data_IF_649194720167
#
_entry.id   IF_649194720167
#
_cell.length_a   1.000
_cell.length_b   1.000
_cell.length_c   1.000
_cell.angle_alpha   90.00
_cell.angle_beta   90.00
_cell.angle_gamma   90.00
#
_symmetry.space_group_name_H-M   'P 1'
#
loop_
_entity.id
_entity.type
_entity.pdbx_description
1 polymer ?
#
# COMPACT_ATOMS: atom_id res chain seq x y z
N UNK A 1 -1.31 -26.27 -31.62
CA UNK A 1 -1.06 -25.58 -30.96
C UNK A 1 -1.36 -26.40 -29.41
N UNK A 2 -0.23 -26.03 -28.78
CA UNK A 2 -0.15 -26.93 -27.07
C UNK A 2 -1.88 -26.05 -26.39
N UNK A 3 -2.60 -27.18 -26.32
CA UNK A 3 -3.63 -26.16 -25.08
C UNK A 3 -3.63 -26.34 -24.17
N UNK A 4 -3.75 -24.34 -23.72
CA UNK A 4 -2.92 -23.94 -22.57
C UNK A 4 -3.71 -24.02 -21.30
N UNK A 5 -3.02 -24.59 -20.32
CA UNK A 5 -3.66 -25.34 -19.06
C UNK A 5 -3.87 -23.84 -18.52
N UNK A 6 -5.30 -24.16 -18.24
CA UNK A 6 -5.64 -23.04 -16.74
C UNK A 6 -5.98 -23.61 -15.71
N UNK A 7 -6.22 -22.20 -14.79
CA UNK A 7 -6.58 -22.49 -13.37
C UNK A 7 -7.66 -21.69 -12.53
N UNK A 8 -8.62 -22.38 -12.33
CA UNK A 8 -9.83 -21.60 -11.63
C UNK A 8 -9.88 -22.02 -9.79
N UNK A 9 -9.68 -20.04 -9.85
CA UNK A 9 -10.05 -20.06 -8.20
C UNK A 9 -10.95 -19.12 -7.46
N UNK A 10 -11.40 -19.34 -6.91
CA UNK A 10 -12.56 -18.81 -5.77
C UNK A 10 -12.47 -17.96 -4.57
N UNK A 11 -12.26 -16.88 -4.52
CA UNK A 11 -11.67 -16.21 -3.07
C UNK A 11 -12.79 -15.63 -3.17
N UNK A 12 -13.52 -15.34 -1.64
CA UNK A 12 -14.42 -14.95 -0.89
C UNK A 12 -13.96 -13.08 -0.58
N UNK A 13 -14.64 -12.77 -1.12
CA UNK A 13 -13.69 -11.21 -1.50
C UNK A 13 -15.35 -10.60 -1.80
N UNK A 14 -16.03 -9.82 -0.46
CA UNK A 14 -17.13 -9.28 -0.58
C UNK A 14 -16.93 -7.47 -1.37
N UNK A 15 -17.69 -7.27 -1.72
CA UNK A 15 -18.11 -6.07 -2.84
C UNK A 15 -17.71 -4.94 -2.59
N UNK A 16 -18.02 -4.82 -1.18
CA UNK A 16 -17.31 -3.64 -0.48
C UNK A 16 -15.75 -4.32 0.08
N UNK A 17 -15.00 -4.77 -0.09
CA UNK A 17 -13.39 -5.52 -0.31
C UNK A 17 -12.87 -5.25 -0.77
N UNK A 18 -13.53 -5.32 -2.55
CA UNK A 18 -12.90 -5.39 -3.99
C UNK A 18 -14.10 -5.12 -4.92
N UNK A 19 -14.06 -3.99 -5.50
CA UNK A 19 -14.91 -3.53 -6.41
C UNK A 19 -14.02 -3.64 -7.81
N UNK A 20 -13.86 -4.60 -8.53
CA UNK A 20 -12.99 -4.46 -10.04
C UNK A 20 -12.98 -3.41 -11.08
N UNK A 21 -14.45 -2.86 -11.09
CA UNK A 21 -15.03 -1.84 -11.97
C UNK A 21 -14.24 -0.67 -11.61
N UNK A 22 -14.42 -0.51 -10.60
CA UNK A 22 -13.80 0.51 -9.77
C UNK A 22 -12.23 0.80 -10.00
N UNK A 23 -11.89 -0.65 -9.40
CA UNK A 23 -10.18 -0.81 -9.33
C UNK A 23 -9.31 -1.08 -10.25
N UNK A 24 -10.02 -1.25 -11.08
CA UNK A 24 -8.95 -1.76 -12.75
C UNK A 24 -9.32 -0.57 -13.91
N UNK A 25 -10.48 0.56 -13.47
CA UNK A 25 -10.29 1.48 -14.40
C UNK A 25 -10.43 3.03 -13.64
N UNK A 26 -9.90 3.33 -12.81
CA UNK A 26 -9.49 4.14 -12.06
C UNK A 26 -8.06 4.85 -12.42
N UNK A 27 -7.58 4.18 -13.48
CA UNK A 27 -6.14 4.98 -13.95
C UNK A 27 -4.78 4.44 -12.99
N UNK A 28 -5.14 3.60 -12.15
CA UNK A 28 -3.79 2.91 -11.52
C UNK A 28 -3.24 1.68 -12.25
N UNK A 29 -3.70 0.92 -13.34
CA UNK A 29 -3.14 -0.14 -14.36
C UNK A 29 -3.82 0.34 -15.06
N UNK A 30 -3.43 0.53 -16.80
CA UNK A 30 -3.41 0.28 -18.06
C UNK A 30 -3.57 -1.19 -18.78
N UNK A 31 -3.34 -2.38 -17.94
CA UNK A 31 -3.22 -3.65 -18.29
C UNK A 31 -4.51 -4.57 -18.81
N UNK A 32 -5.76 -3.75 -17.78
CA UNK A 32 -6.88 -4.43 -17.36
C UNK A 32 -8.11 -3.66 -18.86
N UNK A 33 -8.71 -4.96 -19.15
CA UNK A 33 -9.78 -4.64 -20.20
C UNK A 33 -11.30 -5.44 -19.73
N UNK A 34 -12.25 -4.52 -20.19
CA UNK A 34 -13.51 -5.39 -19.67
C UNK A 34 -13.70 -6.56 -21.13
N UNK A 35 -13.33 -7.49 -21.01
CA UNK A 35 -13.65 -8.66 -22.41
C UNK A 35 -14.96 -9.29 -22.41
N UNK A 36 -15.40 -9.32 -21.75
CA UNK A 36 -17.05 -9.35 -21.83
C UNK A 36 -17.66 -8.82 -20.51
N UNK A 37 -19.00 -8.34 -20.72
CA UNK A 37 -19.54 -7.38 -19.34
C UNK A 37 -19.86 -8.37 -17.92
N UNK A 38 -18.64 -7.51 -17.26
CA UNK A 38 -18.40 -7.76 -15.94
C UNK A 38 -17.00 -8.74 -15.75
N UNK A 39 -16.59 -9.07 -16.87
CA UNK A 39 -15.53 -9.59 -17.38
C UNK A 39 -13.68 -8.93 -17.09
N UNK A 40 -13.36 -9.29 -16.45
CA UNK A 40 -12.08 -8.19 -16.85
C UNK A 40 -10.51 -9.16 -17.43
N UNK A 41 -10.22 -9.21 -17.99
CA UNK A 41 -9.20 -9.53 -18.65
C UNK A 41 -7.77 -8.65 -18.52
N UNK A 42 -6.53 -9.19 -18.26
CA UNK A 42 -5.64 -8.70 -18.32
C UNK A 42 -4.24 -9.64 -17.61
N UNK A 43 -3.16 -8.72 -17.30
CA UNK A 43 -2.21 -9.32 -16.68
C UNK A 43 -1.71 -8.89 -15.57
N UNK A 44 -0.69 -9.48 -14.89
CA UNK A 44 0.07 -9.58 -13.51
C UNK A 44 1.34 -9.94 -13.88
N UNK A 45 2.19 -9.36 -14.15
CA UNK A 45 3.99 -10.11 -14.35
C UNK A 45 3.67 -10.64 -16.48
N UNK A 46 3.97 -12.24 -16.07
CA UNK A 46 3.63 -12.92 -17.21
C UNK A 46 2.56 -13.60 -17.29
N UNK A 47 1.56 -13.64 -16.04
CA UNK A 47 0.19 -14.41 -15.81
C UNK A 47 -0.93 -13.71 -16.62
N UNK A 48 -1.61 -14.59 -17.40
CA UNK A 48 -2.89 -13.69 -18.07
C UNK A 48 -3.96 -14.32 -17.12
N UNK A 49 -4.55 -13.17 -16.76
CA UNK A 49 -6.07 -13.53 -15.91
C UNK A 49 -7.33 -12.81 -16.57
N UNK A 50 -7.97 -13.57 -16.03
CA UNK A 50 -9.24 -13.21 -16.00
C UNK A 50 -10.14 -13.48 -14.28
N UNK A 51 -10.66 -12.10 -14.23
CA UNK A 51 -11.58 -11.80 -13.25
C UNK A 51 -12.79 -11.31 -13.47
N UNK A 52 -13.78 -12.09 -12.35
CA UNK A 52 -14.79 -11.83 -12.85
C UNK A 52 -15.96 -11.39 -11.05
N UNK A 53 -16.58 -10.76 -10.74
CA UNK A 53 -17.13 -11.15 -9.11
C UNK A 53 -18.59 -10.80 -9.02
N UNK A 54 -19.28 -11.55 -8.21
CA UNK A 54 -19.86 -11.10 -7.66
C UNK A 54 -20.38 -10.72 -6.44
N UNK A 55 -21.55 -9.96 -5.30
CA UNK A 55 -21.07 -9.05 -4.33
C UNK A 55 -20.44 -9.87 -3.34
N UNK A 56 -19.69 -11.58 -3.58
CA UNK A 56 -19.43 -12.29 -2.26
C UNK A 56 -18.45 -12.55 -2.91
N UNK A 57 -17.83 -13.08 -3.64
CA UNK A 57 -16.85 -14.26 -4.32
C UNK A 57 -16.31 -13.51 -5.74
N UNK A 58 -15.03 -13.29 -5.81
CA UNK A 58 -13.75 -13.11 -6.95
C UNK A 58 -13.75 -14.37 -7.55
N UNK A 59 -14.15 -14.78 -8.71
CA UNK A 59 -13.83 -16.06 -9.44
C UNK A 59 -12.36 -15.15 -10.53
N UNK A 60 -11.72 -16.03 -10.57
CA UNK A 60 -10.22 -15.84 -10.81
C UNK A 60 -9.78 -17.07 -11.85
N UNK A 61 -9.56 -16.82 -13.21
CA UNK A 61 -9.20 -17.72 -14.44
C UNK A 61 -7.93 -17.46 -14.55
N UNK A 62 -6.64 -17.90 -14.65
CA UNK A 62 -5.48 -17.84 -14.88
C UNK A 62 -5.04 -18.97 -16.46
N UNK A 63 -4.89 -17.89 -17.41
CA UNK A 63 -5.08 -18.51 -18.35
C UNK A 63 -3.98 -19.24 -18.89
N UNK A 64 -2.80 -19.09 -18.81
CA UNK A 64 -0.96 -19.83 -18.85
C UNK A 64 -0.77 -20.45 -17.78
N UNK A 65 -1.30 -21.23 -17.22
CA UNK A 65 -0.77 -22.43 -15.88
C UNK A 65 0.26 -22.76 -16.47
N UNK A 66 1.47 -22.71 -16.16
CA UNK A 66 3.17 -23.01 -16.07
C UNK A 66 3.02 -23.94 -15.68
N UNK A 67 3.97 -25.39 -15.74
CA UNK A 67 3.84 -26.66 -15.03
C UNK A 67 5.02 -25.97 -13.84
N UNK A 68 5.15 -26.60 -12.65
CA UNK A 68 5.96 -26.34 -11.63
C UNK A 68 7.34 -25.95 -11.64
N UNK A 69 8.33 -26.39 -12.76
CA UNK A 69 9.54 -26.43 -12.70
C UNK A 69 9.84 -24.94 -13.50
N UNK A 70 8.97 -24.43 -14.51
CA UNK A 70 8.63 -22.71 -14.77
C UNK A 70 8.12 -22.20 -14.20
N UNK A 71 7.36 -22.26 -13.08
CA UNK A 71 6.73 -21.43 -11.91
C UNK A 71 8.09 -20.80 -11.81
N UNK A 72 8.04 -18.98 -11.80
CA UNK A 72 9.54 -18.60 -11.36
C UNK A 72 9.24 -18.43 -10.08
N UNK A 73 10.54 -18.78 -9.25
CA UNK A 73 10.95 -18.95 -7.55
C UNK A 73 9.96 -17.45 -7.16
N UNK A 74 9.29 -17.95 -5.84
CA UNK A 74 8.46 -16.79 -5.43
C UNK A 74 8.98 -15.16 -5.82
N UNK A 75 9.02 -14.67 -6.65
CA UNK A 75 10.19 -13.61 -7.02
C UNK A 75 9.65 -12.44 -5.81
N UNK A 76 8.85 -12.03 -5.03
CA UNK A 76 8.46 -11.51 -3.88
C UNK A 76 8.36 -12.10 -2.72
N UNK A 77 9.32 -13.21 -2.30
CA UNK A 77 9.24 -13.91 -1.06
C UNK A 77 9.09 -12.58 0.01
N UNK A 78 9.45 -11.51 -0.56
CA UNK A 78 9.16 -10.26 0.98
C UNK A 78 7.59 -9.65 0.73
N UNK A 79 6.75 -10.34 -0.11
CA UNK A 79 5.51 -9.79 0.18
C UNK A 79 4.76 -10.17 1.64
N UNK A 80 5.30 -10.55 2.14
CA UNK A 80 4.44 -11.12 3.84
C UNK A 80 4.40 -9.75 4.54
N UNK A 81 3.71 -8.77 3.68
CA UNK A 81 3.47 -7.32 4.35
C UNK A 81 3.17 -7.30 5.62
N UNK A 82 2.58 -7.65 6.64
CA UNK A 82 2.17 -8.07 8.07
C UNK A 82 3.35 -8.44 9.16
N UNK A 83 4.59 -7.93 8.32
CA UNK A 83 5.28 -7.79 9.88
C UNK A 83 4.41 -6.43 10.75
N UNK A 84 5.08 -6.75 12.16
CA UNK A 84 4.09 -6.23 13.25
C UNK A 84 4.14 -4.35 13.14
N UNK A 85 2.93 -3.57 13.60
CA UNK A 85 3.65 -2.61 14.09
C UNK A 85 4.06 -2.10 15.28
N UNK A 86 5.41 -2.80 15.45
CA UNK A 86 6.08 -3.33 16.19
C UNK A 86 6.58 -1.96 16.84
N UNK A 87 6.70 -1.55 18.79
CA UNK A 87 6.72 -0.33 18.97
C UNK A 87 8.07 0.59 18.73
N UNK A 88 9.35 -0.10 17.98
CA UNK A 88 10.33 0.85 17.68
C UNK A 88 10.40 1.72 17.54
N UNK A 89 9.96 2.04 16.08
CA UNK A 89 9.91 3.51 15.62
C UNK A 89 10.06 4.75 16.45
N UNK A 90 9.90 4.93 17.56
CA UNK A 90 10.06 5.95 18.86
C UNK A 90 11.24 6.37 19.42
N UNK A 91 12.08 4.95 19.16
CA UNK A 91 13.49 4.82 19.90
C UNK A 91 14.90 5.25 19.29
N UNK A 92 14.77 5.24 17.94
CA UNK A 92 15.63 5.52 16.78
C UNK A 92 16.16 6.82 17.00
N UNK A 93 15.17 7.54 17.13
CA UNK A 93 15.54 9.23 17.11
C UNK A 93 16.45 9.51 17.90
N UNK A 94 16.56 9.49 19.51
CA UNK A 94 17.04 9.19 20.66
C UNK A 94 18.65 9.27 20.42
N UNK A 95 18.99 8.63 20.00
CA UNK A 95 20.48 8.46 20.39
C UNK A 95 21.84 8.63 19.05
N UNK A 96 21.25 9.83 18.43
CA UNK A 96 22.23 10.74 17.43
C UNK A 96 23.03 12.10 17.90
N UNK A 97 22.21 12.33 18.54
CA UNK A 97 22.32 13.68 19.32
C UNK A 97 23.00 13.56 20.82
N UNK A 98 24.61 12.87 20.77
CA UNK A 98 25.24 13.35 22.01
C UNK A 98 26.69 13.07 21.59
N UNK A 99 27.11 13.60 20.24
CA UNK A 99 28.91 13.66 19.72
C UNK A 99 28.94 15.53 19.44
N UNK A 100 29.16 15.64 20.73
CA UNK A 100 30.23 17.33 20.40
C UNK A 100 31.35 17.19 19.22
N UNK A 101 31.76 17.47 18.16
CA UNK A 101 32.69 17.94 17.36
C UNK A 101 33.71 18.95 18.31
N UNK A 102 34.21 18.07 18.53
CA UNK A 102 35.91 18.73 18.78
C UNK A 102 36.85 18.63 17.67
N UNK A 103 37.28 19.66 16.97
CA UNK A 103 38.60 19.79 16.29
C UNK A 103 39.69 19.37 16.91
N UNK A 104 40.41 18.46 16.47
CA UNK A 104 42.35 18.31 16.60
C UNK A 104 42.61 17.89 15.06
N UNK A 105 43.62 19.04 14.83
CA UNK A 105 44.61 18.68 13.65
C UNK A 105 45.67 17.47 13.99
N UNK A 106 45.84 16.88 12.98
CA UNK A 106 47.65 16.48 12.71
C UNK A 106 47.32 15.41 11.58
N UNK A 107 47.67 15.76 10.64
CA UNK A 107 49.53 15.34 10.02
C UNK A 107 50.19 14.23 9.91
N UNK A 108 50.08 14.01 8.97
CA UNK A 108 50.90 12.64 8.76
C UNK A 108 51.21 11.69 9.17
N UNK A 109 50.85 10.24 8.83
CA UNK A 109 51.52 9.31 8.11
C UNK A 109 51.38 8.35 7.02
N UNK A 110 51.92 8.01 6.67
CA UNK A 110 51.35 7.00 5.21
C UNK A 110 52.12 5.62 5.53
N UNK A 111 51.36 4.40 5.05
CA UNK A 111 51.82 3.22 5.79
C UNK A 111 50.94 2.20 4.13
N UNK A 112 51.75 1.53 3.49
CA UNK A 112 50.89 1.01 2.36
C UNK A 112 50.47 -0.36 2.57
N UNK A 113 49.78 -1.16 1.97
CA UNK A 113 49.99 -2.73 1.60
C UNK A 113 49.54 -3.35 2.54
N UNK A 114 48.77 -4.63 2.91
CA UNK A 114 48.27 -5.17 1.83
C UNK A 114 47.62 -6.78 2.03
N UNK A 115 46.59 -6.97 1.48
CA UNK A 115 46.17 -8.84 1.10
C UNK A 115 45.82 -9.23 2.46
N UNK A 116 45.20 -10.33 1.72
CA UNK A 116 44.75 -12.01 2.04
C UNK A 116 43.90 -11.81 3.39
N UNK A 117 42.51 -12.78 3.10
CA UNK A 117 41.55 -13.66 3.12
C UNK A 117 41.31 -14.31 4.86
N UNK A 118 40.42 -15.61 5.12
CA UNK A 118 40.45 -16.09 5.98
C UNK A 118 39.64 -15.49 7.47
N UNK A 119 38.63 -15.73 7.82
CA UNK A 119 37.44 -17.48 6.96
C UNK A 119 36.17 -17.26 8.35
N UNK A 120 35.07 -18.11 8.04
CA UNK A 120 34.28 -17.76 8.96
C UNK A 120 34.14 -18.59 10.10
N UNK A 121 33.32 -17.87 11.51
CA UNK A 121 33.02 -18.86 12.45
C UNK A 121 31.63 -17.81 12.77
N UNK A 122 30.70 -18.42 13.28
CA UNK A 122 29.49 -18.47 13.92
C UNK A 122 29.90 -18.21 15.29
N UNK A 123 28.84 -16.98 15.49
CA UNK A 123 28.99 -16.75 17.23
C UNK A 123 27.40 -16.71 17.37
N UNK A 124 27.46 -17.70 18.75
CA UNK A 124 26.15 -18.40 19.53
C UNK A 124 26.36 -16.93 20.19
N UNK A 125 24.91 -16.10 20.51
CA UNK A 125 24.81 -15.45 21.39
C UNK A 125 23.56 -16.26 22.41
N UNK A 126 24.46 -16.63 23.33
CA UNK A 126 23.68 -16.96 24.89
C UNK A 126 23.04 -15.67 25.20
N UNK A 127 21.59 -15.91 25.51
CA UNK A 127 20.52 -14.83 26.62
C UNK A 127 20.25 -15.80 27.67
N UNK A 128 20.56 -15.21 28.43
CA UNK A 128 20.67 -15.53 29.86
C UNK A 128 19.53 -14.58 30.65
N UNK A 129 18.14 -15.85 30.95
CA UNK A 129 16.73 -15.03 31.26
C UNK A 129 16.81 -15.34 33.06
N UNK A 130 16.80 -13.73 33.69
CA UNK A 130 17.06 -14.19 35.36
C UNK A 130 15.60 -14.00 35.54
N UNK A 131 15.41 -15.25 37.06
CA UNK A 131 14.59 -14.50 38.19
C UNK A 131 13.52 -14.50 37.91
N UNK A 132 12.58 -15.22 37.69
CA UNK A 132 11.24 -14.65 38.59
C UNK A 132 11.20 -15.14 39.68
N UNK A 133 10.56 -14.30 40.51
CA UNK A 133 10.30 -14.34 41.85
C UNK A 133 8.98 -14.60 42.16
N UNK A 134 8.61 -15.62 42.95
CA UNK A 134 6.93 -15.62 43.34
C UNK A 134 6.61 -15.14 44.31
N UNK A 135 5.30 -14.74 44.79
CA UNK A 135 4.39 -14.83 45.73
C UNK A 135 3.01 -15.37 45.67
N UNK A 136 2.33 -15.63 46.39
CA UNK A 136 1.08 -16.57 46.68
C UNK A 136 0.18 -15.43 47.61
N UNK A 137 -1.10 -15.88 47.14
CA UNK A 137 -2.31 -15.75 48.42
C UNK A 137 -2.81 -16.48 47.61
N UNK A 138 -3.78 -16.95 48.81
CA UNK A 138 -4.20 -18.15 48.71
C UNK A 138 -6.17 -18.13 48.65
N UNK A 139 -7.04 -18.64 47.71
CA UNK A 139 -8.54 -18.06 48.42
C UNK A 139 -9.59 -18.87 49.59
N UNK A 140 -9.94 -17.82 49.79
CA UNK A 140 -11.28 -18.65 50.60
C UNK A 140 -12.63 -17.73 50.35
N UNK A 141 -14.10 -18.68 50.32
CA UNK A 141 -15.02 -18.00 50.03
C UNK A 141 -15.77 -17.28 50.41
N UNK A 142 -17.06 -16.77 50.22
CA UNK A 142 -18.63 -16.53 50.42
C UNK A 142 -19.35 -16.51 49.77
N UNK A 143 -20.90 -16.51 50.07
CA UNK A 143 -21.59 -16.92 49.31
C UNK A 143 -23.05 -15.97 49.21
N UNK A 144 -23.28 -15.86 47.59
CA UNK A 144 -24.33 -16.01 47.55
C UNK A 144 -25.75 -15.04 47.87
N UNK A 145 -26.77 -14.13 46.91
CA UNK A 145 -27.78 -13.74 46.61
C UNK A 145 -28.41 -12.80 46.73
N UNK A 146 -29.14 -12.31 45.18
CA UNK A 146 -30.37 -11.72 45.20
C UNK A 146 -30.83 -10.33 45.41
N UNK A 147 -31.44 -9.63 44.07
CA UNK A 147 -32.60 -9.13 44.04
C UNK A 147 -32.41 -7.51 43.83
N UNK A 148 -32.99 -7.58 42.66
CA UNK A 148 -34.45 -6.47 42.06
C UNK A 148 -33.98 -4.69 42.20
N UNK A 149 -34.87 -3.74 41.35
CA UNK A 149 -35.61 -2.53 41.40
C UNK A 149 -35.12 -1.53 41.17
N UNK A 150 -34.91 -1.08 40.51
CA UNK A 150 -35.95 0.54 40.39
C UNK A 150 -35.32 1.72 40.35
N UNK A 151 -35.05 2.71 40.07
CA UNK A 151 -35.69 3.83 39.98
C UNK A 151 -36.27 4.90 40.48
N UNK A 152 -35.46 5.80 41.11
CA UNK A 152 -36.36 7.46 40.50
C UNK A 152 -35.63 8.44 40.64
N UNK A 153 -34.93 8.96 39.42
CA UNK A 153 -35.72 10.74 38.97
C UNK A 153 -36.09 11.69 39.58
N UNK A 154 -35.18 12.70 39.14
CA UNK A 154 -35.89 13.92 39.38
C UNK A 154 -34.99 15.01 40.95
N UNK A 155 -34.42 16.02 40.88
CA UNK A 155 -33.87 16.98 40.53
C UNK A 155 -33.84 18.47 41.30
N UNK A 156 -33.03 19.16 41.06
CA UNK A 156 -32.54 20.82 41.57
C UNK A 156 -32.87 20.84 42.90
N UNK A 157 -32.69 22.41 43.46
CA UNK A 157 -31.42 22.86 42.91
C UNK A 157 -31.22 24.32 44.34
N UNK A 158 -29.73 24.57 44.56
CA UNK A 158 -29.42 26.24 45.11
C UNK A 158 -29.31 25.87 46.67
N UNK A 159 -28.96 26.67 47.50
CA UNK A 159 -28.57 28.59 47.24
C UNK A 159 -27.33 28.73 47.89
N UNK A 160 -27.11 29.29 49.02
CA UNK A 160 -25.75 30.17 49.05
C UNK A 160 -25.08 30.90 50.30
N UNK A 161 -24.16 30.68 50.19
CA UNK A 161 -23.43 31.77 51.70
C UNK A 161 -23.27 31.88 53.15
N UNK A 162 -22.28 31.39 53.58
CA UNK A 162 -21.27 33.09 54.51
C UNK A 162 -20.27 32.70 55.11
N UNK A 163 -19.27 33.36 55.43
CA UNK A 163 -17.53 33.22 55.18
C UNK A 163 -16.98 33.74 56.50
N UNK A 164 -16.10 33.33 57.12
CA UNK A 164 -15.04 33.82 58.06
C UNK A 164 -15.48 33.68 59.40
N UNK A 165 -14.60 33.76 60.34
CA UNK A 165 -12.88 33.12 60.62
C UNK A 165 -13.18 32.41 62.19
N UNK A 166 -11.90 31.73 62.34
CA UNK A 166 -10.66 31.73 62.42
C UNK A 166 -9.68 30.13 62.59
N UNK A 167 -8.71 30.27 62.54
CA UNK A 167 -7.18 29.04 63.27
C UNK A 167 -7.62 28.50 64.12
N UNK A 168 -6.99 26.96 64.09
CA UNK A 168 -6.27 26.19 63.13
C UNK A 168 -5.90 25.08 63.95
N UNK A 169 -5.79 23.88 62.81
CA UNK A 169 -5.02 22.49 63.47
C UNK A 169 -4.89 21.30 62.04
N UNK A 170 -3.81 20.83 62.22
CA UNK A 170 -3.35 20.15 61.22
C UNK A 170 -4.31 18.81 60.36
N UNK A 171 -4.65 19.28 59.32
CA UNK A 171 -5.54 18.15 58.51
C UNK A 171 -4.95 18.25 56.95
N UNK A 172 -4.40 17.29 56.32
CA UNK A 172 -3.84 17.56 54.98
C UNK A 172 -4.96 16.21 53.91
N UNK A 173 -5.66 17.35 53.17
CA UNK A 173 -6.16 16.74 51.72
C UNK A 173 -6.84 18.53 50.74
N UNK A 174 -6.37 17.64 49.44
CA UNK A 174 -7.01 17.79 48.29
C UNK A 174 -7.39 19.67 48.06
N UNK A 175 -6.71 19.80 47.08
CA UNK A 175 -7.53 21.07 46.22
C UNK A 175 -7.29 20.47 44.55
N UNK A 176 -8.49 20.87 43.97
CA UNK A 176 -8.55 20.26 42.86
C UNK A 176 -8.49 21.46 41.77
N UNK A 177 -7.79 21.07 41.04
CA UNK A 177 -8.43 22.06 40.03
C UNK A 177 -8.03 20.83 38.32
N UNK A 178 -9.40 21.99 37.76
CA UNK A 178 -9.72 21.01 36.36
C UNK A 178 -8.80 20.74 35.51
N UNK A 179 -7.96 19.50 35.43
CA UNK A 179 -7.10 18.90 33.98
C UNK A 179 -8.63 17.93 34.00
N UNK A 180 -9.21 17.76 32.55
CA UNK A 180 -9.70 16.96 31.93
C UNK A 180 -8.68 15.46 31.42
N UNK A 181 -8.23 15.33 32.00
CA UNK A 181 -7.30 14.25 31.47
C UNK A 181 -8.22 12.88 31.31
N UNK A 182 -8.75 12.80 30.42
CA UNK A 182 -9.43 11.51 30.13
C UNK A 182 -8.40 10.08 29.81
N UNK A 183 -8.46 9.89 31.04
CA UNK A 183 -7.67 8.69 31.18
C UNK A 183 -8.10 7.54 30.34
N UNK A 184 -7.41 6.99 29.00
CA UNK A 184 -7.71 6.13 28.48
C UNK A 184 -7.38 5.16 28.84
N UNK A 185 -8.04 4.09 28.89
CA UNK A 185 -8.04 2.64 30.20
C UNK A 185 -7.59 2.09 29.49
N UNK A 186 -6.25 1.69 28.79
CA UNK A 186 -5.23 0.94 28.28
C UNK A 186 -5.27 -0.51 28.39
N UNK A 187 -6.61 -0.72 29.19
CA UNK A 187 -6.60 -2.37 29.51
C UNK A 187 -7.87 -2.83 28.12
N UNK A 188 -7.83 -2.64 27.32
CA UNK A 188 -9.06 -2.86 26.46
C UNK A 188 -7.99 -3.11 24.55
N UNK A 189 -6.61 -2.97 24.95
CA UNK A 189 -6.11 -3.04 23.48
C UNK A 189 -5.43 -4.99 23.81
N UNK A 190 -6.39 -5.42 23.19
CA UNK A 190 -6.39 -6.83 23.10
C UNK A 190 -5.28 -6.83 21.57
N UNK A 191 -3.83 -7.48 22.21
CA UNK A 191 -3.03 -7.83 21.65
C UNK A 191 -2.72 -9.49 20.87
N UNK A 192 -3.76 -10.22 21.28
CA UNK A 192 -4.04 -11.31 20.18
C UNK A 192 -5.10 -11.02 19.56
N UNK A 193 -4.22 -10.56 18.44
CA UNK A 193 -5.14 -9.99 16.67
C UNK A 193 -4.78 -11.60 16.12
N UNK A 194 -5.96 -12.73 16.24
CA UNK A 194 -5.99 -14.07 15.96
C UNK A 194 -5.67 -13.72 14.21
N UNK A 195 -5.85 -14.46 13.31
CA UNK A 195 -5.08 -14.55 12.22
C UNK A 195 -6.85 -14.29 11.70
N UNK A 196 -7.23 -13.50 10.84
CA UNK A 196 -8.23 -12.83 10.30
C UNK A 196 -9.65 -14.29 9.49
N UNK A 197 -10.68 -14.00 10.11
CA UNK A 197 -11.59 -15.18 9.88
C UNK A 197 -11.42 -15.62 8.27
N UNK A 198 -11.17 -14.33 7.81
CA UNK A 198 -11.37 -14.97 6.05
C UNK A 198 -10.15 -15.98 5.87
N UNK A 199 -8.85 -15.39 6.31
CA UNK A 199 -7.43 -16.61 6.25
C UNK A 199 -7.68 -17.16 6.95
N UNK A 200 -8.30 -17.81 7.71
CA UNK A 200 -8.88 -19.25 8.34
C UNK A 200 -9.79 -20.19 7.75
N UNK A 201 -10.46 -19.68 7.42
CA UNK A 201 -10.76 -19.80 5.91
C UNK A 201 -10.81 -20.25 4.66
N UNK A 202 -9.80 -19.75 4.26
CA UNK A 202 -8.64 -19.52 3.28
C UNK A 202 -8.34 -20.43 3.27
N UNK A 203 -7.01 -20.85 4.58
CA UNK A 203 -6.09 -21.84 4.28
C UNK A 203 -6.71 -23.14 4.39
N UNK A 204 -8.41 -23.36 4.45
CA UNK A 204 -8.57 -24.84 4.43
C UNK A 204 -8.83 -24.99 3.14
N UNK A 205 -8.30 -25.72 2.57
CA UNK A 205 -8.03 -26.12 1.65
C UNK A 205 -9.21 -26.97 0.25
N UNK A 206 -10.45 -26.82 0.97
CA UNK A 206 -11.42 -27.42 0.82
C UNK A 206 -12.73 -26.42 -0.07
N UNK A 207 -12.17 -25.01 -0.26
CA UNK A 207 -13.20 -24.05 -0.94
C UNK A 207 -12.90 -24.24 -2.46
N UNK A 208 -11.82 -25.21 -3.17
CA UNK A 208 -11.73 -25.02 -4.32
C UNK A 208 -12.95 -26.30 -5.50
N UNK A 209 -13.50 -25.72 -5.59
CA UNK A 209 -14.41 -27.33 -6.22
C UNK A 209 -14.17 -26.48 -7.63
N UNK A 210 -13.49 -26.80 -7.87
CA UNK A 210 -13.54 -26.93 -9.66
C UNK A 210 -11.58 -27.38 -10.44
N UNK A 211 -10.59 -27.60 -9.20
CA UNK A 211 -9.19 -27.87 -8.92
C UNK A 211 -9.57 -28.61 -10.71
N UNK A 212 -8.82 -28.13 -11.56
CA UNK A 212 -8.05 -29.16 -12.78
C UNK A 212 -7.57 -29.95 -12.01
N UNK A 213 -7.80 -31.54 -11.79
CA UNK A 213 -7.82 -32.10 -11.16
C UNK A 213 -6.73 -32.89 -10.25
N UNK A 214 -5.39 -32.44 -11.10
CA UNK A 214 -3.77 -32.68 -11.19
C UNK A 214 -2.99 -31.48 -10.58
N UNK A 215 -3.51 -30.61 -10.30
CA UNK A 215 -2.22 -29.09 -10.29
C UNK A 215 -2.01 -28.86 -8.30
N UNK A 216 -0.69 -29.04 -8.27
CA UNK A 216 -0.17 -29.37 -6.83
C UNK A 216 -1.21 -28.51 -6.20
N UNK A 217 -1.25 -28.41 -5.08
CA UNK A 217 -1.29 -27.35 -3.82
C UNK A 217 -0.35 -26.28 -3.43
N UNK A 218 0.63 -26.56 -3.82
CA UNK A 218 2.25 -25.45 -3.44
C UNK A 218 1.56 -24.20 -5.05
N UNK A 219 1.25 -24.84 -5.74
CA UNK A 219 0.91 -24.19 -7.60
C UNK A 219 -0.37 -23.24 -7.35
N UNK A 220 -1.13 -23.95 -6.74
CA UNK A 220 -2.46 -23.03 -6.08
C UNK A 220 -2.14 -22.03 -5.22
N UNK A 221 -1.50 -22.29 -4.07
CA UNK A 221 -0.74 -21.31 -2.92
C UNK A 221 -0.34 -20.32 -3.70
N UNK A 222 0.71 -20.36 -4.41
CA UNK A 222 1.62 -19.57 -5.12
C UNK A 222 0.41 -18.27 -6.36
N UNK A 223 -0.62 -18.88 -6.84
CA UNK A 223 -1.21 -18.14 -7.51
C UNK A 223 -2.37 -17.42 -6.81
N UNK A 224 -2.73 -18.14 -5.92
CA UNK A 224 -3.83 -17.45 -4.61
C UNK A 224 -2.65 -16.39 -4.01
N UNK A 225 -1.55 -16.38 -3.66
CA UNK A 225 -0.61 -15.55 -3.22
C UNK A 225 -0.44 -14.11 -4.61
N UNK A 226 -0.16 -14.62 -5.27
CA UNK A 226 0.40 -13.05 -6.17
C UNK A 226 -1.40 -12.54 -6.93
N UNK A 227 -2.82 -13.01 -7.01
CA UNK A 227 -3.91 -12.31 -6.28
C UNK A 227 -3.80 -11.70 -4.89
N UNK A 228 -3.77 -11.87 -3.94
CA UNK A 228 -3.86 -11.52 -2.88
C UNK A 228 -3.01 -10.20 -2.43
N UNK A 229 -1.67 -10.75 -2.65
CA UNK A 229 -0.62 -9.43 -3.07
C UNK A 229 -1.14 -7.97 -4.15
N UNK A 230 -1.20 -8.70 -5.17
CA UNK A 230 -1.90 -7.32 -6.68
C UNK A 230 -3.00 -6.54 -6.12
N UNK A 231 -3.48 -6.96 -5.27
CA UNK A 231 -5.29 -6.28 -4.76
C UNK A 231 -4.77 -6.25 -3.18
N UNK A 232 -3.60 -6.48 -2.83
CA UNK A 232 -3.31 -6.36 -1.06
C UNK A 232 -4.51 -6.71 -0.10
N UNK A 233 -5.35 -8.12 -0.42
CA UNK A 233 -6.81 -8.88 0.11
C UNK A 233 -6.26 -8.93 1.75
N UNK A 234 -5.37 -8.80 1.85
CA UNK A 234 -4.77 -9.52 3.58
C UNK A 234 -5.16 -7.64 4.51
N UNK A 235 -5.49 -6.93 3.95
CA UNK A 235 -5.52 -5.43 4.27
C UNK A 235 -7.23 -5.64 4.06
N UNK A 236 -7.85 -5.31 5.45
CA UNK A 236 -9.23 -5.28 5.80
C UNK A 236 -9.44 -3.68 5.32
N UNK A 237 -10.34 -3.78 3.70
CA UNK A 237 -10.74 -2.59 3.41
C UNK A 237 -11.74 -1.68 3.88
N UNK A 238 -12.97 -2.58 4.67
CA UNK A 238 -14.12 -1.94 5.29
C UNK A 238 -13.71 -1.37 6.57
N UNK A 239 -12.46 -1.62 7.17
CA UNK A 239 -11.90 -1.20 8.40
C UNK A 239 -11.56 0.43 8.13
N UNK A 240 -10.76 0.41 7.06
CA UNK A 240 -9.69 1.83 6.70
C UNK A 240 -10.81 2.84 5.87
N UNK A 241 -12.03 1.95 5.73
CA UNK A 241 -13.50 3.01 4.76
C UNK A 241 -13.86 3.50 6.45
N UNK A 242 -14.09 2.75 7.31
CA UNK A 242 -14.78 3.34 8.27
C UNK A 242 -14.04 4.44 9.04
N UNK A 243 -12.74 4.27 9.47
CA UNK A 243 -11.89 5.00 9.75
C UNK A 243 -11.89 6.55 9.01
N UNK A 244 -11.67 6.07 7.66
CA UNK A 244 -11.26 7.50 6.62
C UNK A 244 -12.76 8.85 6.49
N UNK A 245 -13.91 7.60 6.63
CA UNK A 245 -15.05 7.99 6.88
C UNK A 245 -15.24 8.89 8.12
N UNK A 246 -15.21 8.42 9.19
CA UNK A 246 -15.11 9.11 10.62
C UNK A 246 -14.01 10.73 10.94
N UNK A 247 -12.85 10.34 9.83
CA UNK A 247 -12.16 11.69 9.70
C UNK A 247 -12.62 12.63 8.35
N UNK A 248 -13.43 12.51 7.15
CA UNK A 248 -14.25 13.44 6.44
C UNK A 248 -15.29 12.72 5.94
N UNK A 249 -16.03 14.24 5.52
CA UNK A 249 -17.52 14.13 5.52
C UNK A 249 -17.55 13.88 3.83
N UNK A 250 -16.33 14.64 3.09
CA UNK A 250 -16.42 14.45 1.63
C UNK A 250 -15.70 12.78 1.70
N UNK A 251 -15.11 12.09 1.83
CA UNK A 251 -14.55 10.87 2.20
C UNK A 251 -15.64 9.91 1.65
N UNK A 252 -16.86 10.07 2.92
CA UNK A 252 -18.15 9.84 3.67
C UNK A 252 -19.02 9.56 2.53
N UNK A 253 -18.71 10.80 1.68
CA UNK A 253 -20.31 10.92 0.41
C UNK A 253 -19.01 9.94 -0.75
N UNK A 254 -17.64 10.00 -1.29
CA UNK A 254 -17.07 9.45 -2.26
C UNK A 254 -17.58 7.75 -1.75
N UNK A 255 -17.42 7.21 -0.38
CA UNK A 255 -16.97 5.80 -0.23
C UNK A 255 -18.80 5.33 -0.37
N UNK A 256 -19.55 5.87 -0.62
CA UNK A 256 -21.09 5.54 -0.94
C UNK A 256 -21.46 5.02 -2.45
N UNK A 257 -20.56 6.18 -3.20
CA UNK A 257 -20.77 6.22 -4.43
C UNK A 257 -19.35 4.86 -5.21
N UNK A 258 -18.20 4.46 -4.64
CA UNK A 258 -17.05 4.01 -4.68
C UNK A 258 -16.44 3.28 -3.90
N UNK A 259 -17.46 1.73 -3.08
CA UNK A 259 -17.10 0.74 -2.45
C UNK A 259 -16.18 0.18 -3.28
N UNK A 260 -15.24 -0.64 -2.25
CA UNK A 260 -14.43 -1.85 -2.75
C UNK A 260 -13.18 -1.37 -3.45
N UNK A 261 -12.87 0.08 -3.55
CA UNK A 261 -11.90 1.01 -4.18
C UNK A 261 -10.20 0.48 -3.67
N UNK A 262 -9.78 -0.57 -4.23
CA UNK A 262 -8.57 -1.15 -4.10
C UNK A 262 -7.40 -0.01 -4.48
N UNK A 263 -6.06 0.00 -3.74
CA UNK A 263 -4.24 0.07 -4.58
C UNK A 263 -4.21 -0.68 -4.85
N UNK A 264 -3.46 -1.17 -5.73
CA UNK A 264 -3.00 -2.34 -6.54
C UNK A 264 -1.45 -2.40 -6.09
N UNK A 265 -1.03 -3.12 -6.18
CA UNK A 265 0.62 -3.88 -5.92
C UNK A 265 1.06 -3.94 -7.38
N UNK A 266 1.24 -3.38 -8.15
CA UNK A 266 1.89 -3.26 -9.48
C UNK A 266 3.63 -3.56 -9.64
N UNK A 267 3.49 -4.80 -10.66
CA UNK A 267 5.09 -4.70 -10.81
C UNK A 267 6.20 -3.56 -10.84
N UNK A 268 7.02 -3.07 -10.44
CA UNK A 268 7.91 -1.92 -10.49
C UNK A 268 8.40 -1.45 -11.88
N UNK A 269 8.55 -2.17 -12.81
CA UNK A 269 9.34 -1.61 -14.36
C UNK A 269 7.94 -1.60 -14.67
N UNK A 270 6.71 -2.37 -15.19
CA UNK A 270 5.77 -2.32 -15.62
C UNK A 270 5.19 -0.59 -15.36
N UNK A 271 5.27 -0.48 -14.00
CA UNK A 271 4.46 0.68 -13.32
C UNK A 271 5.71 1.99 -13.78
N UNK A 272 6.33 1.97 -13.65
CA UNK A 272 7.58 2.97 -13.97
C UNK A 272 7.11 3.39 -15.61
N UNK A 273 7.48 2.51 -16.46
CA UNK A 273 7.31 3.11 -18.17
C UNK A 273 5.64 3.36 -18.50
N UNK A 274 4.64 2.53 -17.76
CA UNK A 274 3.58 3.25 -17.79
C UNK A 274 3.07 4.18 -17.56
N UNK A 275 3.65 5.08 -16.55
CA UNK A 275 3.44 6.61 -15.75
C UNK A 275 4.82 7.56 -16.46
N UNK A 276 5.34 7.06 -17.35
CA UNK A 276 6.64 7.75 -18.06
C UNK A 276 5.17 8.29 -19.24
N UNK A 277 4.36 7.00 -19.59
CA UNK A 277 3.70 7.30 -21.17
C UNK A 277 2.12 8.10 -20.45
N UNK A 278 2.23 8.55 -19.10
CA UNK A 278 0.65 8.68 -18.60
C UNK A 278 1.07 10.40 -18.44
N UNK A 279 2.50 11.17 -18.84
CA UNK A 279 2.69 12.60 -18.39
C UNK A 279 1.75 13.12 -19.40
N UNK A 280 1.05 14.32 -18.86
CA UNK A 280 0.39 14.72 -20.12
C UNK A 280 -0.21 14.25 -21.14
N UNK A 281 -1.62 12.84 -20.87
CA UNK A 281 -1.75 12.39 -21.79
C UNK A 281 -3.38 11.87 -20.94
N UNK A 282 -3.74 10.92 -21.50
CA UNK A 282 -5.36 10.60 -20.81
C UNK A 282 -5.54 9.17 -21.11
N UNK A 283 -6.01 8.33 -19.86
CA UNK A 283 -6.49 7.00 -19.82
C UNK A 283 -6.60 6.09 -21.08
N UNK A 284 -7.68 6.47 -21.93
CA UNK A 284 -7.72 5.53 -23.26
C UNK A 284 -6.14 5.84 -23.83
N UNK A 285 -6.01 6.96 -24.17
CA UNK A 285 -4.42 7.35 -25.04
C UNK A 285 -3.52 6.28 -24.47
N UNK A 286 -3.23 6.31 -22.79
CA UNK A 286 -2.32 5.66 -21.81
C UNK A 286 -1.98 4.34 -22.67
N UNK A 287 -3.68 3.46 -21.76
CA UNK A 287 -3.78 2.16 -22.32
C UNK A 287 -3.26 1.56 -23.74
N UNK A 288 -3.85 2.45 -24.63
CA UNK A 288 -3.16 2.34 -25.91
C UNK A 288 -1.32 2.28 -26.24
N UNK A 289 -0.62 2.81 -25.62
CA UNK A 289 0.25 3.06 -25.56
C UNK A 289 1.37 2.03 -25.09
N UNK A 290 0.34 1.44 -23.66
CA UNK A 290 1.19 0.53 -23.41
C UNK A 290 1.00 -0.65 -23.60
N UNK A 291 -0.08 -1.15 -24.18
CA UNK A 291 -0.73 -2.20 -25.24
C UNK A 291 0.58 -2.22 -26.16
N UNK A 292 0.70 -0.92 -26.98
CA UNK A 292 1.79 -1.15 -27.92
C UNK A 292 3.38 -1.23 -27.50
N UNK A 293 2.95 -0.70 -26.21
CA UNK A 293 4.95 -1.13 -25.71
C UNK A 293 4.78 -2.56 -25.46
N UNK A 294 3.71 -3.37 -25.04
CA UNK A 294 4.23 -4.74 -24.52
C UNK A 294 4.00 -5.89 -25.97
N UNK A 295 2.99 -5.08 -27.25
CA UNK A 295 2.97 -6.10 -28.50
C UNK A 295 4.04 -6.12 -29.25
N UNK A 296 5.18 -4.59 -29.10
CA UNK A 296 6.37 -4.94 -29.74
C UNK A 296 7.71 -4.82 -29.07
N UNK A 297 7.73 -5.12 -27.55
CA UNK A 297 8.94 -5.60 -27.00
C UNK A 297 8.45 -6.52 -26.03
N UNK A 298 7.58 -6.96 -25.73
CA UNK A 298 7.19 -7.72 -24.82
C UNK A 298 7.27 -9.09 -25.42
N UNK A 299 6.73 -10.30 -25.09
CA UNK A 299 6.59 -11.49 -24.88
C UNK A 299 5.70 -12.32 -25.06
N UNK A 300 5.15 -12.95 -26.23
CA UNK A 300 3.64 -13.55 -26.24
C UNK A 300 3.44 -14.64 -25.12
N UNK A 301 2.58 -14.64 -24.13
CA UNK A 301 2.60 -15.47 -23.23
C UNK A 301 1.38 -16.32 -23.63
N UNK A 302 0.36 -16.10 -23.97
CA UNK A 302 -0.83 -16.84 -24.72
C UNK A 302 -1.73 -16.23 -25.37
N UNK A 303 -2.60 -16.95 -26.28
CA UNK A 303 -4.10 -16.34 -26.92
C UNK A 303 -4.96 -16.68 -25.93
N UNK A 304 -5.98 -15.98 -26.01
CA UNK A 304 -7.14 -16.52 -25.10
C UNK A 304 -8.54 -15.58 -26.42
N UNK A 305 -9.60 -16.14 -26.55
CA UNK A 305 -10.63 -15.71 -27.16
C UNK A 305 -10.28 -15.03 -28.77
N UNK A 306 -9.10 -15.66 -29.17
CA UNK A 306 -8.46 -15.05 -30.45
C UNK A 306 -7.65 -13.75 -30.42
N UNK A 307 -7.24 -13.40 -29.05
CA UNK A 307 -6.71 -11.98 -28.37
C UNK A 307 -5.25 -12.86 -27.69
N UNK A 308 -4.14 -12.13 -28.45
CA UNK A 308 -2.92 -12.68 -28.20
C UNK A 308 -2.41 -11.65 -26.89
N UNK A 309 -1.68 -11.69 -25.88
CA UNK A 309 -1.65 -11.42 -24.43
C UNK A 309 0.26 -11.63 -24.20
N UNK A 310 0.69 -10.21 -24.21
CA UNK A 310 1.92 -10.78 -24.43
C UNK A 310 2.30 -9.93 -22.78
N UNK A 311 3.95 -10.41 -22.75
CA UNK A 311 4.21 -9.64 -20.95
C UNK A 311 4.63 -8.04 -21.12
N UNK A 312 4.96 -7.70 -20.22
CA UNK A 312 5.85 -6.11 -20.17
C UNK A 312 7.07 -6.55 -20.53
N UNK A 313 7.55 -5.49 -21.63
CA UNK A 313 9.06 -5.43 -22.00
C UNK A 313 9.56 -5.62 -20.96
N UNK A 314 10.98 -6.24 -21.04
CA UNK A 314 12.08 -6.01 -20.02
C UNK A 314 12.83 -4.76 -19.93
N UNK A 315 13.69 -4.02 -19.15
CA UNK A 315 14.67 -3.31 -18.99
C UNK A 315 15.45 -3.25 -19.96
N UNK A 316 16.33 -4.58 -20.45
CA UNK A 316 16.87 -4.77 -21.35
C UNK A 316 16.31 -4.33 -23.17
N UNK A 317 15.12 -5.03 -22.83
CA UNK A 317 14.52 -4.65 -24.51
C UNK A 317 13.93 -3.46 -24.63
N UNK A 318 13.90 -2.50 -23.96
CA UNK A 318 13.77 -1.23 -23.83
C UNK A 318 14.99 -0.35 -23.82
N UNK A 319 16.02 -0.91 -23.56
CA UNK A 319 17.56 0.05 -23.21
C UNK A 319 18.19 -0.72 -24.48
N UNK A 320 17.92 -1.04 -25.65
CA UNK A 320 18.61 -1.77 -26.73
C UNK A 320 18.46 -0.39 -27.74
N UNK A 321 19.77 -1.10 -28.56
CA UNK A 321 19.60 0.45 -29.95
C UNK A 321 18.61 0.41 -30.51
N UNK A 322 17.99 1.39 -30.87
CA UNK A 322 17.04 1.75 -32.13
C UNK A 322 15.65 1.80 -31.00
N UNK A 323 15.74 1.27 -30.02
CA UNK A 323 14.29 1.44 -29.50
C UNK A 323 13.30 3.11 -29.37
N UNK A 324 14.16 4.13 -29.36
CA UNK A 324 13.70 5.09 -29.15
C UNK A 324 12.45 5.50 -30.54
N UNK A 325 13.90 5.13 -31.93
CA UNK A 325 13.31 5.58 -32.96
C UNK A 325 11.74 4.74 -33.45
N UNK A 326 12.36 3.27 -33.17
CA UNK A 326 10.40 2.52 -33.16
C UNK A 326 9.45 3.13 -32.00
N UNK A 327 9.90 3.63 -30.76
CA UNK A 327 8.61 4.68 -30.20
C UNK A 327 8.25 5.52 -30.71
N UNK A 328 9.24 6.40 -31.15
CA UNK A 328 8.49 7.50 -32.32
C UNK A 328 7.67 7.17 -33.13
N UNK A 329 7.86 6.42 -34.48
CA UNK A 329 7.47 5.63 -35.22
C UNK A 329 6.10 5.10 -34.88
N UNK A 330 5.75 4.75 -33.76
CA UNK A 330 4.70 4.02 -32.93
C UNK A 330 3.90 4.95 -32.14
N UNK A 331 3.94 6.46 -32.28
CA UNK A 331 3.14 7.73 -31.82
C UNK A 331 3.42 7.69 -30.24
N UNK A 332 4.61 7.52 -29.40
CA UNK A 332 4.79 7.80 -28.23
C UNK A 332 5.18 9.38 -28.43
N UNK A 333 5.76 9.80 -29.25
CA UNK A 333 6.06 10.88 -29.24
C UNK A 333 7.52 11.55 -28.54
N UNK A 334 7.49 12.46 -28.23
CA UNK A 334 8.73 12.73 -26.87
C UNK A 334 9.37 11.80 -25.64
N UNK A 335 8.25 10.46 -25.47
CA UNK A 335 8.35 10.05 -24.31
C UNK A 335 8.95 8.83 -24.65
N UNK A 336 9.45 8.36 -26.30
CA UNK A 336 10.37 7.71 -26.56
C UNK A 336 11.73 7.90 -26.06
N UNK A 337 11.91 9.25 -25.93
CA UNK A 337 13.09 9.24 -25.35
C UNK A 337 13.32 8.98 -23.61
N UNK A 338 12.75 9.11 -23.37
CA UNK A 338 12.23 9.04 -21.93
C UNK A 338 12.11 7.57 -21.29
N UNK A 339 11.79 6.96 -22.29
CA UNK A 339 11.51 5.40 -21.91
C UNK A 339 13.01 4.55 -22.21
N UNK A 340 13.33 5.26 -23.20
CA UNK A 340 14.69 4.03 -23.66
C UNK A 340 15.53 4.62 -22.73
N UNK A 341 15.76 6.15 -22.31
CA UNK A 341 16.84 6.62 -21.31
C UNK A 341 16.69 6.43 -20.25
N UNK A 342 15.46 5.83 -19.41
CA UNK A 342 15.13 5.77 -18.46
C UNK A 342 15.78 4.06 -18.07
N UNK A 343 15.26 3.05 -19.45
CA UNK A 343 15.99 1.83 -19.15
C UNK A 343 17.38 1.83 -19.16
N UNK A 344 18.01 2.43 -19.99
CA UNK A 344 19.61 2.56 -19.78
C UNK A 344 19.71 3.13 -18.10
N UNK A 345 19.13 3.94 -17.99
CA UNK A 345 19.53 4.80 -16.57
C UNK A 345 19.37 3.27 -15.49
N UNK A 346 18.35 2.74 -15.74
CA UNK A 346 17.88 1.06 -14.84
C UNK A 346 18.79 0.56 -15.51
N UNK A 347 19.31 -0.25 -16.35
CA UNK A 347 20.64 -0.75 -16.45
C UNK A 347 21.99 -0.50 -15.53
N UNK A 348 22.18 0.85 -15.61
CA UNK A 348 23.05 0.97 -14.78
C UNK A 348 23.13 1.28 -13.32
N UNK A 349 22.13 1.51 -12.98
CA UNK A 349 21.82 1.21 -10.96
C UNK A 349 21.57 0.23 -11.03
N UNK A 350 21.21 -1.24 -11.82
CA UNK A 350 20.90 -2.39 -11.05
C UNK A 350 19.49 -2.76 -11.24
N UNK A 351 18.78 -1.96 -12.17
CA UNK A 351 17.74 -2.84 -12.60
C UNK A 351 16.65 -3.09 -11.82
N UNK A 352 15.73 -4.17 -11.84
CA UNK A 352 14.91 -4.72 -11.05
C UNK A 352 15.12 -4.49 -9.14
N UNK A 353 16.51 -4.90 -8.75
CA UNK A 353 16.68 -4.85 -7.65
C UNK A 353 16.51 -3.46 -7.01
N UNK A 354 17.45 -2.36 -7.96
CA UNK A 354 17.03 -1.26 -7.66
C UNK A 354 15.65 -0.57 -7.12
N UNK A 355 14.99 -0.98 -7.67
CA UNK A 355 13.64 -0.69 -7.60
C UNK A 355 12.77 -1.06 -6.54
N UNK A 356 13.16 -2.60 -6.43
CA UNK A 356 13.11 -3.31 -5.17
C UNK A 356 13.36 -2.95 -3.82
N UNK A 357 14.98 -2.40 -4.04
CA UNK A 357 15.20 -1.55 -2.54
C UNK A 357 14.46 -0.87 -2.27
N UNK A 358 13.90 0.33 -3.32
CA UNK A 358 13.19 1.55 -3.27
C UNK A 358 11.84 1.24 -2.15
N UNK A 359 11.29 -0.17 -1.87
CA UNK A 359 10.22 -0.48 -1.35
C UNK A 359 10.74 -0.28 0.12
N UNK A 360 11.84 -0.34 0.68
CA UNK A 360 12.33 0.31 2.16
C UNK A 360 12.87 1.09 2.90
N UNK A 361 13.02 1.81 1.39
CA UNK A 361 13.63 3.51 1.98
C UNK A 361 12.35 4.15 2.12
N UNK A 362 12.76 5.34 2.76
CA UNK A 362 11.77 6.42 2.83
C UNK A 362 11.32 7.29 1.95
N UNK A 363 9.77 7.62 1.78
CA UNK A 363 9.26 8.16 0.71
C UNK A 363 9.93 9.03 0.09
N UNK A 364 10.69 10.01 1.05
CA UNK A 364 11.75 11.32 0.46
C UNK A 364 12.96 10.80 -0.34
N UNK A 365 13.33 9.92 0.14
CA UNK A 365 14.36 9.05 -0.77
C UNK A 365 13.60 8.19 -2.20
N UNK A 366 12.77 7.74 -2.10
CA UNK A 366 12.08 6.81 -3.42
C UNK A 366 11.41 8.51 -4.25
N UNK A 367 11.44 9.70 -3.41
CA UNK A 367 11.24 10.64 -4.67
C UNK A 367 12.06 10.80 -4.85
N UNK A 368 13.43 11.44 -4.31
CA UNK A 368 14.59 12.15 -4.68
C UNK A 368 15.25 10.67 -6.01
N UNK A 369 15.26 9.67 -5.95
CA UNK A 369 15.93 8.45 -6.44
C UNK A 369 15.02 8.17 -7.95
N UNK A 370 13.83 8.08 -8.00
CA UNK A 370 12.52 8.11 -8.95
C UNK A 370 12.97 8.97 -10.10
N UNK A 371 13.02 10.51 -9.57
CA UNK A 371 13.50 11.64 -10.16
C UNK A 371 14.39 11.80 -10.87
N UNK A 372 15.39 10.90 -10.99
CA UNK A 372 16.91 11.08 -12.19
C UNK A 372 16.62 10.30 -12.80
N UNK A 373 15.39 9.57 -12.72
CA UNK A 373 15.06 8.99 -14.08
C UNK A 373 14.17 10.18 -15.18
N UNK A 374 14.75 9.90 -16.56
CA UNK A 374 14.23 11.06 -18.03
C UNK A 374 12.79 10.79 -17.85
N UNK A 375 12.24 12.19 -17.56
CA UNK A 375 10.78 12.14 -17.76
C UNK A 375 9.61 11.64 -16.56
N UNK A 376 10.28 11.39 -15.64
CA UNK A 376 9.69 11.34 -13.99
C UNK A 376 9.73 12.12 -13.40
N UNK A 377 8.78 13.29 -13.16
CA UNK A 377 8.73 14.43 -12.73
C UNK A 377 7.90 13.73 -11.10
N UNK A 378 7.32 15.06 -10.18
CA UNK A 378 7.15 14.83 -8.78
C UNK A 378 5.90 13.46 -8.76
N UNK A 379 5.06 13.87 -9.48
CA UNK A 379 3.63 13.14 -9.84
C UNK A 379 3.75 11.33 -10.38
N UNK A 380 4.82 11.75 -11.31
CA UNK A 380 5.22 9.90 -11.84
C UNK A 380 6.09 9.29 -11.18
N UNK A 381 6.73 10.14 -9.80
CA UNK A 381 7.55 9.47 -8.48
C UNK A 381 6.42 8.90 -7.90
N UNK A 382 5.43 9.93 -7.55
CA UNK A 382 4.56 9.59 -6.28
C UNK A 382 3.54 8.57 -6.66
N UNK A 383 3.14 8.17 -7.83
CA UNK A 383 2.26 7.33 -8.90
C UNK A 383 3.21 6.21 -8.26
N UNK A 384 4.31 5.86 -8.89
CA UNK A 384 5.42 5.01 -8.83
C UNK A 384 5.39 4.06 -7.09
N UNK A 385 5.74 5.23 -6.36
CA UNK A 385 5.98 4.91 -4.91
C UNK A 385 4.85 4.30 -4.38
N UNK A 386 3.40 5.18 -5.10
CA UNK A 386 2.12 4.87 -4.02
C UNK A 386 1.45 3.06 -4.56
N UNK A 387 2.04 3.10 -6.03
CA UNK A 387 1.26 1.82 -6.91
C UNK A 387 2.25 0.81 -7.08
N UNK A 388 3.78 0.46 -6.66
CA UNK A 388 4.40 -0.50 -7.15
C UNK A 388 5.33 -0.30 -5.83
N UNK A 389 6.06 0.45 -4.82
CA UNK A 389 6.76 0.52 -4.15
C UNK A 389 6.28 0.50 -2.31
N UNK A 390 5.29 0.45 -2.28
CA UNK A 390 4.54 0.66 -0.80
C UNK A 390 4.63 2.06 0.42
N UNK A 391 4.48 2.75 -0.79
CA UNK A 391 4.20 4.30 0.23
C UNK A 391 2.94 4.59 -0.20
N UNK A 392 2.52 3.64 0.40
CA UNK A 392 1.07 3.92 0.91
C UNK A 392 0.36 5.45 1.24
N UNK A 393 1.29 6.24 1.83
CA UNK A 393 1.16 7.62 1.76
C UNK A 393 1.21 8.36 1.29
N UNK A 394 2.03 8.26 0.24
CA UNK A 394 2.21 8.92 -1.16
C UNK A 394 1.14 9.56 -2.13
N UNK A 395 1.19 10.72 -2.52
CA UNK A 395 -0.65 11.31 -3.05
C UNK A 395 0.19 12.13 -4.07
N UNK A 396 -0.21 11.12 -5.31
CA UNK A 396 0.28 11.88 -7.11
C UNK A 396 -0.55 13.00 -7.48
N UNK A 397 -0.13 14.42 -6.97
CA UNK A 397 -1.39 15.39 -7.51
C UNK A 397 -1.01 15.75 -8.54
N UNK A 398 -1.99 15.11 -9.58
CA UNK A 398 -1.95 16.04 -11.08
C UNK A 398 -3.14 17.19 -10.67
N UNK A 399 -3.43 18.22 -11.59
CA UNK A 399 -4.80 18.72 -11.78
C UNK A 399 -6.12 18.12 -11.74
N UNK A 400 -6.50 16.76 -11.65
CA UNK A 400 -7.56 16.71 -11.31
C UNK A 400 -7.64 16.70 -9.62
N UNK A 401 -6.45 16.28 -8.55
CA UNK A 401 -6.06 15.89 -7.42
C UNK A 401 -6.52 17.53 -7.23
N UNK A 402 -5.68 18.11 -7.71
CA UNK A 402 -5.54 19.56 -7.16
C UNK A 402 -6.89 20.45 -7.17
N UNK A 403 -7.47 20.02 -8.16
CA UNK A 403 -8.86 20.79 -8.39
C UNK A 403 -10.33 19.69 -7.39
N UNK A 404 -10.12 18.96 -7.06
CA UNK A 404 -10.55 18.08 -5.39
C UNK A 404 -10.25 18.83 -4.27
N UNK A 405 -8.66 18.91 -4.12
CA UNK A 405 -7.91 19.71 -3.24
C UNK A 405 -8.93 21.01 -2.52
N UNK A 406 -8.54 22.13 -4.01
CA UNK A 406 -9.36 23.54 -4.09
C UNK A 406 -10.35 23.77 -4.22
N UNK A 407 -11.44 22.58 -4.01
CA UNK A 407 -12.54 22.76 -4.29
C UNK A 407 -13.54 22.29 -3.37
N UNK A 408 -12.84 21.42 -2.49
CA UNK A 408 -13.17 20.58 -1.50
C UNK A 408 -12.91 21.13 -0.06
N UNK A 409 -11.35 20.88 -0.02
CA UNK A 409 -10.74 21.19 1.57
C UNK A 409 -9.72 22.14 1.49
N UNK A 410 -9.24 22.74 0.44
CA UNK A 410 -7.85 24.15 0.41
C UNK A 410 -8.61 25.21 -0.51
N UNK A 411 -9.79 25.71 0.08
CA UNK A 411 -10.85 27.01 -0.49
C UNK A 411 -9.38 28.68 -1.23
N UNK A 412 -8.71 28.58 -0.33
CA UNK A 412 -7.58 29.05 -0.26
C UNK A 412 -6.73 29.33 -1.82
N UNK A 413 -6.55 27.63 -2.28
CA UNK A 413 -6.44 27.41 -3.98
C UNK A 413 -7.31 27.85 -4.89
N UNK A 414 -8.26 27.90 -4.99
CA UNK A 414 -9.58 27.89 -5.71
C UNK A 414 -8.98 29.18 -6.94
N UNK A 415 -8.40 30.17 -6.86
CA UNK A 415 -7.54 30.81 -7.53
C UNK A 415 -6.17 30.99 -8.12
N UNK A 416 -5.97 29.57 -7.90
CA UNK A 416 -4.39 28.99 -8.20
C UNK A 416 -4.62 28.58 -9.31
N UNK A 417 -3.70 28.76 -10.58
CA UNK A 417 -3.36 28.80 -11.94
C UNK A 417 -2.85 27.39 -12.57
N UNK A 418 -1.72 27.46 -11.02
CA UNK A 418 -1.03 26.10 -11.56
C UNK A 418 -0.24 25.16 -10.38
N UNK A 419 -0.18 24.10 -10.41
CA UNK A 419 0.33 23.18 -9.35
C UNK A 419 1.47 23.54 -9.30
N UNK A 420 2.43 24.46 -8.33
CA UNK A 420 3.57 24.83 -8.32
C UNK A 420 4.29 23.76 -7.26
N UNK A 421 5.75 23.85 -6.83
CA UNK A 421 6.19 22.88 -6.03
C UNK A 421 5.58 22.85 -4.85
N UNK A 422 5.27 24.61 -4.54
CA UNK A 422 4.75 24.64 -2.79
C UNK A 422 2.95 24.24 -2.78
N UNK A 423 2.28 24.28 -4.09
CA UNK A 423 1.27 23.80 -4.26
C UNK A 423 0.50 22.25 -4.02
N UNK A 424 1.58 21.64 -4.40
CA UNK A 424 1.92 20.43 -4.35
C UNK A 424 1.92 19.95 -3.75
N UNK A 425 3.08 20.06 -2.78
CA UNK A 425 3.32 19.60 -1.09
C UNK A 425 2.51 19.91 -0.15
N UNK A 426 1.47 21.29 -0.70
CA UNK A 426 0.57 21.54 0.57
C UNK A 426 -0.93 20.73 0.35
N UNK A 427 -1.30 20.11 -0.71
CA UNK A 427 -2.17 19.68 -1.46
C UNK A 427 -1.70 18.28 -0.95
N UNK A 428 -0.44 17.43 -0.74
CA UNK A 428 -0.02 16.08 -0.28
C UNK A 428 0.33 16.26 1.09
N UNK A 429 0.53 16.89 1.83
CA UNK A 429 0.61 17.11 3.04
C UNK A 429 -0.90 17.28 4.08
N UNK A 430 -1.73 17.86 3.74
CA UNK A 430 -3.03 18.31 4.10
C UNK A 430 -3.97 16.37 3.90
N UNK A 431 -3.91 15.29 2.84
CA UNK A 431 -4.39 14.51 2.41
C UNK A 431 -3.13 13.51 3.66
N UNK A 432 -2.15 13.39 3.73
CA UNK A 432 -1.19 12.69 4.66
C UNK A 432 -1.80 12.90 6.20
N UNK A 433 -1.77 14.34 6.15
CA UNK A 433 -2.27 14.74 7.91
C UNK A 433 -3.61 14.23 7.88
N UNK A 434 -4.98 14.44 7.06
CA UNK A 434 -5.94 13.55 7.52
C UNK A 434 -6.13 12.32 7.63
N UNK A 435 -5.47 11.57 6.56
CA UNK A 435 -5.54 9.97 6.50
C UNK A 435 -4.35 9.31 7.08
N UNK A 436 -3.11 9.89 7.31
CA UNK A 436 -2.00 9.21 7.95
C UNK A 436 -1.45 8.27 7.01
N UNK A 437 -1.36 7.28 7.40
CA UNK A 437 -0.57 6.03 6.70
C UNK A 437 -0.93 5.18 5.41
N UNK A 438 -2.07 5.28 5.48
CA UNK A 438 -2.92 4.85 3.92
C UNK A 438 -3.38 6.23 3.05
N UNK A 439 -3.09 7.12 3.41
CA UNK A 439 -3.50 8.49 2.74
C UNK A 439 -4.05 8.55 1.39
N UNK A 440 -2.36 7.84 0.43
CA UNK A 440 -2.77 7.52 -0.70
C UNK A 440 -3.54 6.99 -1.34
N UNK A 441 -4.22 5.54 -0.70
CA UNK A 441 -5.59 4.65 -0.67
C UNK A 441 -6.81 5.30 -0.75
N UNK A 442 -7.03 6.51 0.91
CA UNK A 442 -7.98 7.48 0.80
C UNK A 442 -8.19 8.10 -0.44
N UNK A 443 -6.88 8.53 -0.38
CA UNK A 443 -7.14 10.08 -1.97
C UNK A 443 -7.57 8.90 -3.21
N UNK A 444 -7.30 8.12 -3.67
CA UNK A 444 -7.85 7.53 -4.81
C UNK A 444 -8.76 7.05 -4.49
N UNK A 445 -9.76 7.14 -3.51
CA UNK A 445 -11.49 6.75 -3.59
C UNK A 445 -11.71 8.03 -3.95
N UNK A 446 -11.28 9.43 -3.71
CA UNK A 446 -11.34 10.60 -3.98
C UNK A 446 -11.26 11.03 -5.82
N UNK A 447 -10.23 10.32 -5.72
CA UNK A 447 -10.24 10.43 -7.39
C UNK A 447 -11.07 9.77 -7.97
N UNK A 448 -10.86 8.32 -7.35
CA UNK A 448 -12.67 7.43 -8.36
C UNK A 448 -13.68 8.15 -8.25
N UNK A 449 -13.90 8.47 -7.32
CA UNK A 449 -15.49 9.13 -7.06
C UNK A 449 -15.89 10.37 -7.94
N UNK A 450 -14.62 11.11 -8.54
CA UNK A 450 -14.74 12.35 -9.04
C UNK A 450 -14.33 11.94 -10.99
N UNK A 451 -14.25 11.01 -11.16
CA UNK A 451 -14.15 10.46 -12.91
C UNK A 451 -15.34 10.62 -13.32
N UNK A 452 -15.50 10.94 -14.08
CA UNK A 452 -17.12 11.17 -15.32
C UNK A 452 -17.69 9.79 -15.29
N UNK A 453 -16.51 8.55 -15.32
CA UNK A 453 -17.13 7.55 -15.44
C UNK A 453 -18.16 6.66 -14.49
N UNK A 454 -17.35 6.93 -13.10
CA UNK A 454 -18.32 7.02 -11.91
C UNK A 454 -19.41 7.76 -11.50
N UNK A 455 -19.49 9.13 -11.84
CA UNK A 455 -20.81 9.91 -11.66
C UNK A 455 -21.86 9.51 -12.35
N UNK A 456 -22.44 9.41 -11.09
CA UNK A 456 -24.44 8.46 -11.41
C UNK A 456 -24.79 10.01 -11.64
#
# INVERSE_FOLDING_TARGET
MNKVKSLFLHIPCQITELNLKITLQNGQSFRWKEASPGVWRGMIRDDVWSFSQDNTTLYCVLHNLRDDAQIPPNVDSRNDYFGAVGENAVEREKLNDNKKVKRFKASHLSIQKSCTNFTDSYVDVKIECDAIKSVEIKPNDITAENSHSEDNTIVASVLNKNRKNNSASNVRKKCVRSSLEQKIDVKNFNTDQKPNPVMCKLLKAECCTNIASNTPATTVSHYLKVIQNYFRLAVDLNLAYKDWCSKDVHFQAAAQKCPGVRLLDQPPVENVFSFICSSNNNISRISGLVEKLCVEFGSLQCEVDGQQWFSFPSIEALAAEGVEQVLRKLAFGYRAAYIHKSARVLLSTGGEAWLAALRDAPLSHCRAQLQTLPGVGPKVADCISLMSLNKLDSIPVDTHVFQIAARLYLPALRSTKSVTERVYRTVAAHFQTLYGPHAGWAHSVLFSADLKKFAS
#
